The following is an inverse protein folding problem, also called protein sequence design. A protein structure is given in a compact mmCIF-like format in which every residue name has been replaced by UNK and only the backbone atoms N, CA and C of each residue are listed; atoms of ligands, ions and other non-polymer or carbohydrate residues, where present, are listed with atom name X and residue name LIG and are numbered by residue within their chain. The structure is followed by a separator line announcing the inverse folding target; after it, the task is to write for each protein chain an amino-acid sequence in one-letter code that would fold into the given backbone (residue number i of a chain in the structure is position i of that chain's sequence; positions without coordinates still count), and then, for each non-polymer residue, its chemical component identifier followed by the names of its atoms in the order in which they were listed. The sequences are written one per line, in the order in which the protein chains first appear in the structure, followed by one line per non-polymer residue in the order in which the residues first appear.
data_IF_367984078792
#
_entry.id   IF_367984078792
#
_cell.length_a   1.000
_cell.length_b   1.000
_cell.length_c   1.000
_cell.angle_alpha   90.00
_cell.angle_beta   90.00
_cell.angle_gamma   90.00
#
_symmetry.space_group_name_H-M   'P 1'
#
loop_
_entity.id
_entity.type
_entity.pdbx_description
1 polymer ?
#
# COMPACT_ATOMS: atom_id res chain seq x y z
N UNK A 1 13.31 -19.32 -19.94
CA UNK A 1 14.46 -19.13 -20.99
C UNK A 1 14.24 -18.25 -22.12
N UNK A 2 14.71 -16.51 -22.19
CA UNK A 2 14.34 -15.87 -23.33
C UNK A 2 15.11 -16.50 -24.54
N UNK A 3 14.06 -16.85 -25.58
CA UNK A 3 14.75 -17.74 -26.91
C UNK A 3 15.76 -16.21 -27.22
N UNK A 4 17.33 -16.19 -27.61
CA UNK A 4 18.24 -15.26 -28.15
C UNK A 4 17.52 -15.88 -29.56
N UNK A 5 17.81 -14.63 -30.23
CA UNK A 5 17.75 -14.91 -31.94
C UNK A 5 18.85 -14.27 -32.31
N UNK A 6 20.22 -14.82 -33.81
CA UNK A 6 20.63 -13.86 -33.93
C UNK A 6 20.13 -13.94 -35.35
N UNK A 7 20.36 -12.34 -35.58
CA UNK A 7 20.16 -11.54 -37.01
C UNK A 7 21.29 -10.62 -37.21
N UNK A 8 21.63 -10.60 -39.13
CA UNK A 8 22.75 -9.79 -39.59
C UNK A 8 21.91 -8.31 -39.73
N UNK A 9 23.15 -7.19 -39.58
CA UNK A 9 22.34 -6.12 -39.96
C UNK A 9 22.52 -5.74 -41.06
N UNK A 10 21.38 -5.80 -42.02
CA UNK A 10 21.55 -5.10 -43.44
C UNK A 10 22.06 -4.12 -44.45
N UNK A 11 22.73 -3.39 -43.51
CA UNK A 11 22.99 -2.24 -43.50
C UNK A 11 24.99 -2.25 -43.91
N UNK A 12 25.49 -2.92 -42.34
CA UNK A 12 26.69 -3.06 -41.90
C UNK A 12 27.45 -4.58 -41.99
N UNK A 13 26.67 -5.63 -42.13
CA UNK A 13 27.06 -7.04 -41.54
C UNK A 13 26.93 -7.70 -40.67
N UNK A 14 26.81 -6.60 -39.43
CA UNK A 14 27.60 -6.88 -37.66
C UNK A 14 26.22 -7.78 -37.38
N UNK A 15 26.59 -8.86 -36.74
CA UNK A 15 25.82 -10.28 -35.89
C UNK A 15 25.36 -9.24 -34.72
N UNK A 16 23.90 -9.58 -34.71
CA UNK A 16 23.22 -8.30 -33.49
C UNK A 16 22.52 -9.88 -32.67
N UNK A 17 21.96 -9.64 -31.61
CA UNK A 17 21.43 -10.62 -31.37
C UNK A 17 20.88 -10.22 -30.09
N UNK A 18 18.79 -10.49 -30.79
CA UNK A 18 17.72 -10.22 -30.40
C UNK A 18 17.56 -10.81 -29.06
N UNK A 19 17.00 -10.10 -27.98
CA UNK A 19 17.37 -10.28 -26.39
C UNK A 19 15.62 -10.84 -25.67
N UNK A 20 15.05 -9.86 -26.51
CA UNK A 20 13.59 -10.09 -26.52
C UNK A 20 12.76 -10.51 -27.57
N UNK A 21 13.34 -11.54 -28.20
CA UNK A 21 12.82 -12.19 -29.38
C UNK A 21 11.20 -12.55 -29.46
N UNK A 22 10.58 -12.04 -30.42
CA UNK A 22 9.00 -12.15 -29.69
C UNK A 22 8.36 -11.21 -28.91
N UNK A 23 9.10 -9.88 -28.50
CA UNK A 23 8.73 -8.85 -28.41
C UNK A 23 9.19 -7.15 -28.48
N UNK A 24 10.43 -7.56 -29.15
CA UNK A 24 11.53 -6.51 -29.52
C UNK A 24 10.29 -6.16 -30.96
N UNK A 25 9.91 -4.82 -31.36
CA UNK A 25 9.63 -4.13 -32.90
C UNK A 25 11.00 -3.41 -33.23
N UNK A 26 11.33 -3.21 -32.86
CA UNK A 26 12.71 -1.99 -33.19
C UNK A 26 13.78 -2.59 -32.61
N UNK A 27 15.01 -2.46 -33.49
CA UNK A 27 16.20 -2.89 -33.11
C UNK A 27 17.33 -1.67 -33.89
N UNK A 28 17.85 -0.87 -32.96
CA UNK A 28 18.73 0.01 -33.64
C UNK A 28 20.65 -0.64 -33.56
N UNK A 29 20.94 -1.09 -34.73
CA UNK A 29 22.05 -1.73 -34.64
C UNK A 29 23.63 -1.36 -33.39
N UNK A 30 24.10 -1.92 -32.85
CA UNK A 30 25.34 -1.93 -32.24
C UNK A 30 26.39 -1.14 -32.83
N UNK A 31 26.63 -1.53 -34.00
CA UNK A 31 27.91 -0.86 -35.00
C UNK A 31 27.79 -0.12 -35.93
N UNK A 32 26.60 0.13 -36.17
CA UNK A 32 26.23 1.80 -37.58
C UNK A 32 25.29 2.35 -36.87
N UNK A 33 24.13 2.29 -35.74
CA UNK A 33 22.82 2.75 -35.29
C UNK A 33 22.15 2.28 -36.47
N UNK A 34 21.95 1.92 -37.46
CA UNK A 34 20.84 1.46 -38.29
C UNK A 34 19.68 1.03 -37.40
N UNK A 35 18.58 1.78 -37.95
CA UNK A 35 17.76 1.40 -37.02
C UNK A 35 16.68 -0.14 -38.16
N UNK A 36 16.39 -1.22 -37.43
CA UNK A 36 15.34 -2.28 -38.07
C UNK A 36 14.42 -2.84 -37.79
N UNK A 37 13.71 -3.69 -38.13
CA UNK A 37 12.48 -4.02 -38.25
C UNK A 37 12.36 -5.15 -37.64
N UNK A 38 12.44 -5.66 -36.88
CA UNK A 38 12.74 -6.75 -35.85
C UNK A 38 11.36 -7.60 -35.67
N UNK A 39 10.26 -7.02 -36.01
CA UNK A 39 8.78 -7.93 -35.43
C UNK A 39 8.15 -8.64 -36.32
N UNK A 40 9.32 -8.88 -37.24
CA UNK A 40 8.60 -10.49 -38.35
C UNK A 40 10.39 -11.02 -38.25
N UNK A 41 10.25 -12.53 -38.68
CA UNK A 41 11.02 -12.73 -39.29
C UNK A 41 12.22 -12.71 -39.71
N UNK A 42 11.71 -11.89 -40.73
CA UNK A 42 12.62 -10.74 -41.86
C UNK A 42 13.12 -9.93 -41.03
N UNK A 43 14.17 -9.80 -41.26
CA UNK A 43 14.48 -8.13 -40.68
C UNK A 43 14.70 -7.10 -41.75
N UNK A 44 14.23 -5.78 -41.56
CA UNK A 44 13.91 -5.02 -42.60
C UNK A 44 14.64 -3.58 -42.30
N UNK A 45 15.46 -2.87 -43.29
CA UNK A 45 16.34 -2.13 -42.75
C UNK A 45 15.30 -0.44 -42.94
N UNK A 46 14.54 0.02 -41.57
CA UNK A 46 14.17 1.25 -41.40
C UNK A 46 14.59 2.21 -42.03
N UNK A 47 16.06 2.62 -41.61
CA UNK A 47 16.81 3.48 -41.40
C UNK A 47 18.55 2.80 -41.43
N UNK A 48 19.28 3.61 -42.74
CA UNK A 48 20.74 2.99 -42.43
C UNK A 48 21.40 4.56 -41.49
N UNK A 49 22.20 3.99 -40.90
CA UNK A 49 23.05 5.59 -40.30
C UNK A 49 24.83 4.33 -40.71
N UNK A 50 25.49 4.85 -40.29
CA UNK A 50 26.89 4.94 -40.40
C UNK A 50 27.73 5.24 -39.01
N UNK A 51 27.48 5.14 -38.26
CA UNK A 51 28.41 5.12 -37.03
C UNK A 51 27.66 5.09 -36.13
N UNK A 52 28.42 4.03 -34.68
CA UNK A 52 27.67 3.71 -33.50
C UNK A 52 27.41 5.02 -32.61
N UNK A 53 26.47 4.86 -32.10
CA UNK A 53 26.44 5.19 -30.97
C UNK A 53 27.33 4.93 -29.93
N UNK A 54 27.97 6.31 -28.76
CA UNK A 54 29.24 5.72 -28.11
C UNK A 54 28.93 6.64 -26.85
N UNK A 55 29.03 5.79 -25.79
CA UNK A 55 29.16 6.55 -24.22
C UNK A 55 28.16 6.34 -23.59
N UNK A 56 27.21 5.26 -23.65
CA UNK A 56 26.32 4.90 -22.66
C UNK A 56 27.25 4.18 -21.60
N UNK A 57 26.41 4.61 -20.55
CA UNK A 57 27.24 3.92 -18.86
C UNK A 57 27.04 2.39 -18.96
N UNK A 58 26.15 2.36 -19.64
CA UNK A 58 25.36 0.79 -19.23
C UNK A 58 25.44 -0.14 -20.65
N UNK A 59 26.19 -1.03 -20.80
CA UNK A 59 26.15 -1.55 -22.27
C UNK A 59 25.25 -2.47 -22.39
N UNK A 60 24.74 -2.87 -23.35
CA UNK A 60 23.77 -3.54 -23.87
C UNK A 60 24.09 -5.11 -23.35
N UNK A 61 23.02 -5.67 -23.26
CA UNK A 61 23.25 -7.62 -22.46
C UNK A 61 23.62 -7.79 -21.39
N UNK A 62 24.32 -6.65 -20.79
CA UNK A 62 24.38 -6.61 -19.35
C UNK A 62 23.42 -6.99 -18.45
N UNK A 63 23.39 -8.13 -17.76
CA UNK A 63 22.38 -8.55 -16.67
C UNK A 63 23.12 -8.09 -15.40
N UNK A 64 21.93 -7.88 -14.32
CA UNK A 64 22.05 -7.25 -13.26
C UNK A 64 20.82 -7.66 -12.56
N UNK A 65 20.69 -7.78 -11.02
CA UNK A 65 19.81 -8.22 -9.95
C UNK A 65 19.57 -6.70 -9.33
N UNK A 66 18.21 -6.44 -9.56
CA UNK A 66 17.13 -5.22 -8.97
C UNK A 66 16.01 -5.66 -8.27
N UNK A 67 16.00 -4.93 -6.95
CA UNK A 67 14.76 -5.61 -6.39
C UNK A 67 14.25 -6.65 -6.54
N UNK A 68 15.26 -7.98 -6.26
CA UNK A 68 14.96 -8.93 -6.67
C UNK A 68 14.60 -9.84 -7.59
N UNK A 69 15.12 -8.68 -8.67
CA UNK A 69 14.25 -9.49 -9.83
C UNK A 69 15.43 -9.12 -11.34
N UNK A 70 16.01 -10.37 -11.86
CA UNK A 70 16.86 -9.99 -12.70
C UNK A 70 16.74 -9.22 -14.21
N UNK A 71 17.46 -8.04 -14.41
CA UNK A 71 16.94 -7.36 -15.63
C UNK A 71 18.32 -7.56 -16.52
N UNK A 72 18.11 -7.50 -17.81
CA UNK A 72 18.71 -7.71 -19.14
C UNK A 72 18.99 -6.32 -19.79
N UNK A 73 19.93 -5.58 -19.77
CA UNK A 73 19.60 -4.40 -20.28
C UNK A 73 20.40 -4.68 -22.25
N UNK A 74 18.66 -4.11 -22.68
CA UNK A 74 17.76 -4.10 -24.07
C UNK A 74 18.55 -3.63 -24.76
N UNK A 75 17.86 -2.13 -23.99
CA UNK A 75 18.36 -0.97 -25.23
C UNK A 75 18.44 0.16 -24.59
N UNK A 76 19.26 1.09 -25.25
CA UNK A 76 19.31 2.40 -24.64
C UNK A 76 19.31 3.62 -25.58
N UNK A 77 18.92 4.64 -24.73
CA UNK A 77 18.35 5.88 -25.94
C UNK A 77 19.11 7.19 -24.83
N UNK A 78 19.82 8.33 -25.70
CA UNK A 78 20.24 9.61 -26.00
C UNK A 78 19.00 10.38 -25.95
N UNK A 79 18.82 11.41 -24.80
CA UNK A 79 17.52 12.29 -24.38
C UNK A 79 18.19 13.66 -24.05
N UNK A 80 17.45 14.66 -24.94
CA UNK A 80 17.67 16.03 -24.22
C UNK A 80 16.70 16.89 -24.69
N UNK A 81 16.80 17.85 -23.15
CA UNK A 81 15.50 19.14 -23.64
C UNK A 81 16.73 20.26 -23.86
N UNK A 82 15.91 21.30 -24.13
CA UNK A 82 16.58 22.61 -24.12
C UNK A 82 17.70 23.05 -23.04
N UNK A 83 17.97 22.01 -22.30
CA UNK A 83 18.81 22.13 -20.97
C UNK A 83 19.65 21.12 -20.53
N UNK A 84 19.12 20.14 -20.82
CA UNK A 84 19.54 18.75 -20.03
C UNK A 84 20.18 17.76 -21.07
N UNK A 85 20.46 17.00 -20.92
CA UNK A 85 20.83 15.76 -21.46
C UNK A 85 21.00 14.38 -20.52
N UNK A 86 20.27 13.40 -20.71
CA UNK A 86 19.97 12.48 -19.97
C UNK A 86 20.20 10.92 -20.52
N UNK A 87 20.55 9.80 -19.92
CA UNK A 87 20.53 8.53 -20.83
C UNK A 87 19.32 7.49 -20.60
N UNK A 88 18.64 6.91 -21.11
CA UNK A 88 18.08 6.34 -20.40
C UNK A 88 17.60 4.37 -20.87
N UNK A 89 17.83 3.79 -19.39
CA UNK A 89 18.14 2.39 -20.29
C UNK A 89 16.90 1.20 -20.20
N UNK A 90 16.76 0.64 -21.24
CA UNK A 90 15.29 -0.05 -21.48
C UNK A 90 16.24 -1.20 -20.69
N UNK A 91 15.01 -1.59 -19.86
CA UNK A 91 15.55 -3.65 -18.56
C UNK A 91 14.49 -4.56 -19.22
N UNK A 92 15.23 -5.81 -19.34
CA UNK A 92 14.20 -6.83 -19.80
C UNK A 92 13.71 -7.93 -18.87
N UNK A 93 12.96 -8.40 -18.38
CA UNK A 93 12.67 -9.75 -17.82
C UNK A 93 11.41 -10.30 -18.82
N UNK A 94 11.42 -11.46 -18.52
CA UNK A 94 10.91 -12.67 -19.53
C UNK A 94 9.04 -12.83 -18.68
N UNK A 95 9.28 -12.54 -17.29
CA UNK A 95 8.04 -12.58 -15.80
C UNK A 95 7.85 -11.40 -16.06
N UNK A 96 8.60 -10.45 -15.94
CA UNK A 96 8.48 -8.75 -15.09
C UNK A 96 7.96 -8.07 -16.47
N UNK A 97 8.41 -8.38 -17.47
CA UNK A 97 8.35 -7.44 -18.29
C UNK A 97 9.16 -6.57 -18.68
N UNK A 98 9.26 -5.29 -19.27
CA UNK A 98 10.26 -4.05 -19.43
C UNK A 98 10.08 -2.79 -17.85
N UNK A 99 11.10 -2.45 -17.62
CA UNK A 99 11.91 -1.54 -16.47
C UNK A 99 12.73 -0.50 -17.46
N UNK A 100 12.34 0.60 -16.79
CA UNK A 100 13.58 1.91 -16.92
C UNK A 100 14.41 2.19 -16.06
N UNK A 101 15.94 1.81 -17.02
CA UNK A 101 17.05 2.84 -15.78
C UNK A 101 16.95 4.65 -16.31
N UNK A 102 17.18 5.66 -15.66
CA UNK A 102 17.20 6.90 -16.03
C UNK A 102 18.53 7.25 -15.04
N UNK A 103 19.42 7.74 -16.44
CA UNK A 103 20.61 8.53 -15.54
C UNK A 103 21.00 9.78 -15.89
N UNK A 104 20.68 10.81 -14.72
CA UNK A 104 20.58 12.39 -14.98
C UNK A 104 21.97 12.83 -14.42
N UNK A 105 22.71 13.60 -14.36
CA UNK A 105 23.58 14.42 -13.78
C UNK A 105 24.58 13.45 -12.58
N UNK A 106 24.69 11.92 -12.86
CA UNK A 106 25.26 11.33 -11.83
C UNK A 106 24.38 10.38 -10.64
N UNK A 107 23.29 10.75 -10.94
CA UNK A 107 21.66 9.96 -9.97
C UNK A 107 21.01 9.18 -11.22
N UNK A 108 20.56 8.57 -10.69
CA UNK A 108 20.04 7.10 -10.98
C UNK A 108 18.40 6.88 -10.71
N UNK A 109 17.80 6.58 -11.48
CA UNK A 109 16.33 6.94 -10.90
C UNK A 109 15.49 5.15 -11.74
N UNK A 110 15.41 4.19 -10.89
CA UNK A 110 14.50 3.30 -11.70
C UNK A 110 13.01 3.35 -12.01
N UNK A 111 12.69 3.26 -12.97
CA UNK A 111 11.08 3.74 -13.43
C UNK A 111 10.53 2.05 -14.09
N UNK A 112 8.91 2.50 -13.56
CA UNK A 112 8.27 1.07 -13.92
C UNK A 112 7.22 2.25 -14.81
N UNK A 113 6.99 1.47 -15.94
CA UNK A 113 5.35 2.43 -16.36
C UNK A 113 4.56 1.77 -15.81
N UNK A 114 3.18 2.95 -16.08
CA UNK A 114 1.70 2.39 -15.44
C UNK A 114 0.93 2.06 -16.77
N UNK A 115 0.51 0.96 -16.72
CA UNK A 115 -0.79 0.69 -17.81
C UNK A 115 -1.77 1.43 -17.53
N UNK A 116 -1.83 2.34 -16.64
CA UNK A 116 -3.14 3.17 -16.13
C UNK A 116 -3.06 4.44 -16.42
N UNK A 117 -3.72 5.62 -16.85
CA UNK A 117 -4.05 6.95 -16.33
C UNK A 117 -4.37 7.70 -15.04
N UNK A 118 -2.99 8.10 -14.29
CA UNK A 118 -3.38 8.91 -13.58
C UNK A 118 -4.36 9.76 -13.45
N UNK A 119 -5.39 9.96 -12.33
CA UNK A 119 -6.51 10.67 -12.76
C UNK A 119 -6.28 12.42 -11.89
N UNK A 120 -7.12 13.49 -12.47
CA UNK A 120 -7.09 14.58 -12.69
C UNK A 120 -6.97 15.33 -13.99
N UNK A 121 -6.28 16.48 -14.30
CA UNK A 121 -6.04 17.68 -15.01
C UNK A 121 -4.76 17.55 -15.02
N UNK A 122 -3.99 17.19 -15.94
CA UNK A 122 -2.49 17.84 -15.95
C UNK A 122 -2.17 19.28 -15.98
N UNK A 123 -3.38 19.80 -16.75
CA UNK A 123 -3.18 21.63 -16.80
C UNK A 123 -3.62 21.77 -15.40
N UNK A 124 -4.04 21.52 -14.57
CA UNK A 124 -4.73 21.93 -12.82
C UNK A 124 -3.41 21.54 -11.86
N UNK A 125 -2.23 21.53 -12.70
CA UNK A 125 -1.21 21.29 -11.86
C UNK A 125 -0.95 20.05 -10.71
N UNK A 126 -2.10 19.15 -10.67
CA UNK A 126 -1.95 17.89 -9.75
C UNK A 126 -2.48 16.68 -10.72
N UNK A 127 -1.76 16.18 -10.23
CA UNK A 127 -2.65 14.36 -10.56
C UNK A 127 -2.40 13.15 -9.62
N UNK A 128 -3.83 12.19 -9.61
CA UNK A 128 -3.36 11.45 -8.24
C UNK A 128 -3.15 10.16 -9.25
N UNK A 129 -2.61 9.24 -8.83
CA UNK A 129 -2.01 7.80 -8.99
C UNK A 129 -2.25 7.11 -7.38
N UNK A 130 -3.01 5.85 -7.46
CA UNK A 130 -2.94 4.97 -6.51
C UNK A 130 -3.15 5.56 -4.82
N UNK A 131 -4.15 6.53 -4.99
CA UNK A 131 -4.84 7.11 -4.28
C UNK A 131 -3.85 8.07 -3.58
N UNK A 132 -3.07 8.76 -4.15
CA UNK A 132 -1.96 9.25 -3.65
C UNK A 132 -1.91 10.99 -4.85
N UNK A 133 -1.43 11.76 -4.57
CA UNK A 133 -1.33 13.21 -5.13
C UNK A 133 -0.11 13.31 -5.58
N UNK A 134 0.60 13.91 -6.57
CA UNK A 134 1.73 14.21 -7.06
C UNK A 134 1.45 15.62 -7.57
N UNK A 135 2.20 16.69 -7.56
CA UNK A 135 1.96 17.97 -8.16
C UNK A 135 2.98 18.18 -8.87
N UNK A 136 2.46 18.84 -10.28
CA UNK A 136 3.40 19.26 -11.27
C UNK A 136 4.85 20.07 -11.17
N UNK A 137 5.54 19.97 -11.74
CA UNK A 137 7.08 20.20 -11.89
C UNK A 137 7.13 20.96 -12.89
N UNK A 138 6.92 22.47 -13.38
CA UNK A 138 6.90 22.74 -14.23
C UNK A 138 6.39 23.03 -15.32
N UNK A 139 6.84 23.23 -16.65
CA UNK A 139 5.96 23.22 -17.67
C UNK A 139 6.42 22.08 -18.61
N UNK A 140 5.90 21.69 -19.36
CA UNK A 140 5.89 21.07 -20.94
C UNK A 140 6.68 21.37 -21.20
N UNK A 141 8.16 20.45 -21.34
CA UNK A 141 9.40 20.45 -21.82
C UNK A 141 9.21 19.56 -23.54
N UNK A 142 9.94 20.03 -24.50
CA UNK A 142 10.37 19.35 -25.72
C UNK A 142 11.27 18.45 -25.54
N UNK A 143 11.38 17.22 -25.34
CA UNK A 143 12.18 16.07 -24.86
C UNK A 143 12.76 15.39 -26.73
N UNK A 144 13.72 15.40 -27.27
CA UNK A 144 14.25 14.93 -27.89
C UNK A 144 15.00 13.63 -28.28
N UNK A 145 14.62 12.37 -29.02
CA UNK A 145 15.66 11.66 -29.17
C UNK A 145 16.72 11.40 -29.38
N UNK A 146 18.14 11.48 -29.01
CA UNK A 146 18.91 12.33 -29.77
C UNK A 146 20.04 10.77 -30.18
N UNK A 147 20.14 9.73 -29.44
CA UNK A 147 20.77 8.78 -30.01
C UNK A 147 19.64 7.37 -29.54
N UNK A 148 19.57 6.10 -30.61
CA UNK A 148 19.02 5.11 -30.31
C UNK A 148 19.96 3.57 -30.23
N UNK A 149 20.20 2.92 -29.42
CA UNK A 149 20.77 1.64 -29.24
C UNK A 149 20.30 0.32 -28.87
N UNK A 150 19.56 -0.52 -29.47
CA UNK A 150 19.50 -1.88 -28.91
C UNK A 150 17.81 -2.07 -29.34
N UNK A 151 17.37 -3.01 -28.61
CA UNK A 151 15.63 -3.46 -28.97
C UNK A 151 14.67 -2.81 -27.84
N UNK A 152 13.62 -2.32 -28.75
CA UNK A 152 12.76 -1.66 -28.10
C UNK A 152 10.80 -2.17 -28.38
N UNK A 153 10.34 -2.25 -27.78
CA UNK A 153 8.69 -2.85 -27.87
C UNK A 153 8.35 -2.10 -28.46
N UNK A 154 8.42 -0.77 -29.21
CA UNK A 154 7.65 -0.12 -30.01
C UNK A 154 8.68 0.83 -30.63
N UNK A 155 8.24 1.61 -32.14
CA UNK A 155 9.14 2.29 -32.90
C UNK A 155 9.31 3.69 -32.62
N UNK A 156 10.36 3.47 -31.84
CA UNK A 156 11.54 4.61 -31.37
C UNK A 156 12.00 4.64 -33.15
N UNK A 157 12.79 6.35 -32.71
CA UNK A 157 13.49 6.72 -33.93
C UNK A 157 14.40 7.88 -33.56
N UNK A 158 15.58 8.13 -33.91
CA UNK A 158 16.39 9.16 -33.55
C UNK A 158 15.62 10.48 -34.15
N UNK A 159 15.56 11.53 -33.24
CA UNK A 159 14.81 13.02 -34.00
C UNK A 159 13.49 12.83 -32.96
N UNK A 160 12.90 11.72 -32.69
CA UNK A 160 11.69 11.68 -32.04
C UNK A 160 11.48 12.71 -31.04
N UNK A 161 10.48 13.71 -31.01
CA UNK A 161 9.90 14.59 -30.34
C UNK A 161 8.80 14.24 -29.10
N UNK A 162 8.90 14.35 -28.12
CA UNK A 162 7.41 14.21 -27.45
C UNK A 162 7.66 15.61 -26.21
N UNK A 163 6.55 15.81 -25.69
CA UNK A 163 6.44 16.36 -24.60
C UNK A 163 6.37 15.49 -23.18
N UNK A 164 7.58 16.45 -22.29
CA UNK A 164 7.65 15.40 -21.02
C UNK A 164 6.98 16.34 -20.04
N UNK A 165 6.12 15.81 -19.33
CA UNK A 165 5.79 16.55 -17.97
C UNK A 165 6.06 15.96 -16.65
N UNK A 166 6.91 16.48 -15.62
CA UNK A 166 7.25 15.37 -14.34
C UNK A 166 5.76 16.29 -13.61
N UNK A 167 5.24 15.52 -12.22
CA UNK A 167 5.12 15.39 -11.00
C UNK A 167 5.81 14.62 -10.06
N UNK A 168 5.92 15.30 -9.25
CA UNK A 168 6.95 15.22 -7.97
C UNK A 168 5.54 14.83 -6.54
N UNK A 169 6.33 14.19 -5.99
CA UNK A 169 5.51 13.31 -4.47
C UNK A 169 6.86 12.58 -3.78
N UNK A 170 7.59 14.18 -2.85
CA UNK A 170 8.48 13.45 -2.36
C UNK A 170 9.52 12.61 -3.03
N UNK A 171 10.05 11.49 -2.89
CA UNK A 171 11.26 10.64 -3.82
C UNK A 171 10.67 10.52 -4.85
N UNK A 172 9.33 10.11 -5.23
CA UNK A 172 8.69 9.73 -6.11
C UNK A 172 7.88 10.39 -7.22
N UNK A 173 8.30 10.00 -8.92
CA UNK A 173 8.48 11.38 -9.74
C UNK A 173 7.35 10.48 -10.98
N UNK A 174 6.49 11.20 -11.12
CA UNK A 174 5.34 10.48 -12.36
C UNK A 174 6.20 11.50 -13.34
N UNK A 175 6.78 11.15 -14.83
CA UNK A 175 6.62 11.25 -15.70
C UNK A 175 5.87 10.63 -16.64
N UNK A 176 5.28 11.72 -17.20
CA UNK A 176 4.20 12.01 -18.54
C UNK A 176 4.86 12.27 -19.99
N UNK A 177 4.86 11.54 -20.73
CA UNK A 177 5.86 11.48 -22.16
C UNK A 177 4.40 11.81 -23.09
N UNK A 178 4.35 12.59 -23.74
CA UNK A 178 2.74 12.97 -24.36
C UNK A 178 3.35 13.07 -26.16
N UNK A 179 3.18 11.91 -26.96
CA UNK A 179 3.23 11.81 -28.23
C UNK A 179 2.51 12.69 -29.16
N UNK A 180 2.05 12.37 -30.15
CA UNK A 180 1.21 11.91 -31.29
C UNK A 180 0.03 11.16 -31.21
N UNK A 181 -0.84 11.66 -30.26
CA UNK A 181 -2.22 10.95 -29.55
C UNK A 181 -1.84 9.98 -28.68
N UNK A 182 -0.76 9.91 -28.14
CA UNK A 182 -0.59 8.88 -26.84
C UNK A 182 -0.08 9.74 -25.59
N UNK A 183 -0.31 9.31 -24.62
CA UNK A 183 0.64 9.41 -23.17
C UNK A 183 1.43 8.48 -22.58
N UNK A 184 2.29 8.31 -22.36
CA UNK A 184 2.75 6.93 -21.38
C UNK A 184 3.24 7.84 -20.36
N UNK A 185 3.21 7.19 -19.47
CA UNK A 185 3.32 7.07 -17.95
C UNK A 185 4.60 6.35 -17.05
N UNK A 186 5.18 6.96 -16.31
CA UNK A 186 5.88 6.29 -15.76
C UNK A 186 6.46 6.80 -14.63
N UNK A 187 6.25 5.84 -13.26
CA UNK A 187 6.62 6.17 -11.96
C UNK A 187 8.35 5.95 -11.68
N UNK A 188 8.82 7.17 -11.52
CA UNK A 188 10.82 7.35 -11.21
C UNK A 188 10.54 7.44 -9.99
N UNK A 189 11.61 6.27 -9.55
CA UNK A 189 11.97 6.50 -7.75
C UNK A 189 13.29 6.40 -8.08
N UNK A 190 14.45 7.13 -7.07
CA UNK A 190 15.88 7.51 -6.73
C UNK A 190 16.06 5.72 -6.46
N UNK A 191 17.35 5.44 -7.12
CA UNK A 191 18.26 4.32 -6.55
C UNK A 191 19.28 5.02 -6.50
N UNK A 192 20.42 4.39 -5.51
CA UNK A 192 22.06 4.80 -5.61
C UNK A 192 22.59 4.31 -6.47
N UNK A 193 23.56 4.74 -6.79
CA UNK A 193 24.54 4.54 -7.78
C UNK A 193 25.47 3.02 -7.50
N UNK A 194 25.58 3.25 -6.23
CA UNK A 194 26.33 1.83 -5.79
C UNK A 194 25.74 0.63 -5.97
N UNK A 195 24.57 0.72 -5.82
CA UNK A 195 23.31 -0.17 -6.02
C UNK A 195 23.16 -0.77 -7.60
N UNK A 196 23.75 -0.08 -8.70
CA UNK A 196 23.41 -0.17 -9.71
C UNK A 196 24.89 -0.58 -10.36
N UNK A 197 25.77 -0.04 -9.99
CA UNK A 197 26.80 -0.26 -10.39
C UNK A 197 27.35 -1.98 -9.86
N UNK A 198 27.00 -2.09 -8.46
CA UNK A 198 27.00 -3.59 -7.89
C UNK A 198 26.32 -4.80 -8.66
N UNK A 199 24.60 -4.43 -8.90
CA UNK A 199 23.85 -5.10 -9.73
C UNK A 199 24.71 -5.21 -10.89
N UNK A 200 24.76 -4.71 -11.93
CA UNK A 200 25.63 -5.04 -12.82
C UNK A 200 27.02 -4.88 -13.01
N UNK A 201 27.76 -5.15 -12.11
CA UNK A 201 29.01 -5.42 -12.11
C UNK A 201 30.30 -4.20 -13.15
N UNK A 202 28.87 -2.54 -12.78
CA UNK A 202 30.00 -2.15 -13.88
C UNK A 202 31.55 -1.74 -12.92
N UNK A 203 32.71 -1.91 -13.84
CA UNK A 203 34.26 -1.38 -13.49
C UNK A 203 34.17 -0.17 -13.33
N UNK A 204 34.15 0.59 -12.16
CA UNK A 204 34.11 2.00 -11.21
C UNK A 204 35.36 2.32 -12.63
N UNK A 205 35.08 3.68 -12.75
CA UNK A 205 35.77 4.48 -13.23
C UNK A 205 35.82 5.89 -12.40
N UNK A 206 36.13 5.68 -11.28
CA UNK A 206 35.90 6.50 -10.47
C UNK A 206 35.09 8.03 -10.86
N UNK A 207 33.83 8.14 -10.56
CA UNK A 207 33.32 9.35 -10.90
C UNK A 207 33.76 10.15 -9.84
N UNK A 208 33.26 11.74 -9.92
CA UNK A 208 33.70 12.69 -8.94
C UNK A 208 32.96 12.57 -7.86
N UNK A 209 33.66 12.97 -6.91
CA UNK A 209 32.78 12.69 -5.82
C UNK A 209 32.00 14.23 -5.95
N UNK A 210 30.70 14.18 -5.55
CA UNK A 210 29.60 14.99 -5.20
C UNK A 210 30.35 16.37 -5.78
N UNK A 211 30.05 16.72 -6.57
CA UNK A 211 29.92 18.66 -6.59
C UNK A 211 28.23 18.45 -6.83
N UNK A 212 27.55 18.99 -5.63
CA UNK A 212 26.05 18.93 -5.50
C UNK A 212 26.09 19.72 -6.50
N UNK A 213 25.09 19.57 -7.61
CA UNK A 213 24.17 20.44 -8.18
C UNK A 213 23.96 21.92 -7.41
N UNK A 214 24.17 23.24 -7.84
CA UNK A 214 23.10 24.29 -7.12
C UNK A 214 21.79 23.33 -7.20
N UNK A 215 21.19 22.76 -5.80
CA UNK A 215 19.86 22.55 -5.71
C UNK A 215 19.28 23.55 -5.53
N UNK A 216 18.19 23.88 -6.70
CA UNK A 216 17.27 24.94 -6.97
C UNK A 216 17.11 25.47 -5.03
N UNK A 217 17.03 26.28 -4.46
CA UNK A 217 17.19 26.66 -2.99
C UNK A 217 15.67 26.23 -2.93
N UNK A 218 15.28 25.23 -2.09
CA UNK A 218 13.83 24.76 -1.39
C UNK A 218 13.29 26.05 -0.82
N UNK A 219 12.34 26.56 -1.36
CA UNK A 219 12.06 27.75 -1.01
C UNK A 219 12.36 28.20 0.13
N UNK A 220 12.48 29.04 0.76
CA UNK A 220 13.04 29.20 1.67
C UNK A 220 12.75 28.75 2.69
N UNK A 221 12.85 27.49 3.20
CA UNK A 221 12.47 26.99 4.94
C UNK A 221 12.30 28.04 5.55
N UNK A 222 10.49 27.98 5.53
CA UNK A 222 10.24 29.22 6.40
C UNK A 222 10.17 27.50 7.83
N UNK A 223 11.34 28.06 8.61
CA UNK A 223 11.81 28.04 10.00
C UNK A 223 10.44 28.43 10.68
N UNK A 224 9.58 28.12 9.94
CA UNK A 224 7.77 28.26 11.28
C UNK A 224 8.60 26.46 11.95
N UNK A 225 9.36 27.18 12.98
CA UNK A 225 9.53 25.82 14.46
C UNK A 225 7.86 25.44 14.53
N UNK A 226 7.18 24.37 13.18
CA UNK A 226 6.16 24.28 13.07
C UNK A 226 5.79 22.32 14.31
N UNK A 227 6.81 22.74 15.00
CA UNK A 227 6.68 21.60 16.13
C UNK A 227 5.92 21.69 17.34
N UNK A 228 5.86 22.72 17.85
CA UNK A 228 4.99 23.31 18.63
C UNK A 228 3.58 23.23 17.67
N UNK A 229 3.36 23.62 16.76
CA UNK A 229 1.89 23.70 16.08
C UNK A 229 1.73 22.61 15.69
N UNK A 230 2.43 21.03 15.40
CA UNK A 230 2.01 20.07 14.54
C UNK A 230 1.49 19.05 16.32
N UNK A 231 2.85 19.27 17.57
CA UNK A 231 2.30 18.74 18.81
C UNK A 231 1.05 19.52 18.98
N UNK A 232 0.42 21.24 19.14
CA UNK A 232 -0.35 21.43 19.37
C UNK A 232 -1.83 21.07 18.66
N UNK A 233 -1.34 20.78 17.34
CA UNK A 233 -2.76 19.90 16.45
C UNK A 233 -2.95 18.23 16.88
N UNK A 234 -1.62 17.75 16.79
CA UNK A 234 -2.07 16.29 17.50
C UNK A 234 -2.62 16.21 18.72
N UNK A 235 -2.29 17.60 20.01
CA UNK A 235 -3.27 17.13 21.20
C UNK A 235 -4.47 17.29 21.62
N UNK A 236 -4.77 18.66 20.13
CA UNK A 236 -5.89 19.00 19.88
C UNK A 236 -6.81 17.90 19.31
N UNK A 237 -6.49 16.98 18.25
CA UNK A 237 -7.19 16.69 17.77
C UNK A 237 -7.18 15.03 18.65
N UNK A 238 -6.38 15.04 19.51
CA UNK A 238 -6.52 13.60 20.64
C UNK A 238 -7.43 14.03 21.18
N UNK A 239 -7.38 15.39 22.03
CA UNK A 239 -8.57 15.79 23.07
C UNK A 239 -9.93 15.80 22.60
N UNK A 240 -10.17 16.39 21.03
CA UNK A 240 -11.50 16.27 20.06
C UNK A 240 -11.89 14.83 20.24
N UNK A 241 -11.38 14.15 19.93
CA UNK A 241 -11.17 12.26 19.62
C UNK A 241 -11.18 11.68 20.87
N UNK A 242 -10.97 12.31 22.03
CA UNK A 242 -11.43 11.82 23.35
C UNK A 242 -13.01 12.27 23.72
N UNK A 243 -13.10 13.67 23.74
CA UNK A 243 -14.34 14.26 23.55
C UNK A 243 -15.52 13.35 22.76
N UNK A 244 -15.21 13.43 21.32
CA UNK A 244 -16.11 12.21 20.70
C UNK A 244 -16.21 11.07 21.31
N UNK A 245 -15.04 10.37 21.56
CA UNK A 245 -15.42 9.27 22.55
C UNK A 245 -16.24 9.42 23.76
N UNK A 246 -16.28 10.43 24.40
CA UNK A 246 -17.36 10.54 25.57
C UNK A 246 -18.49 10.89 25.02
N UNK A 247 -18.92 12.09 23.88
CA UNK A 247 -20.29 12.54 23.36
C UNK A 247 -20.51 11.01 22.98
N UNK A 248 -20.07 10.14 22.32
CA UNK A 248 -20.37 8.52 21.53
C UNK A 248 -20.88 7.99 22.65
N UNK A 249 -19.93 7.70 23.57
CA UNK A 249 -20.83 6.92 25.06
C UNK A 249 -21.35 6.97 25.45
N UNK A 250 -21.66 8.25 25.81
CA UNK A 250 -23.27 8.67 26.31
C UNK A 250 -23.31 8.03 27.48
N UNK A 251 -24.75 8.61 27.79
CA UNK A 251 -25.46 7.93 29.43
C UNK A 251 -25.52 6.74 29.06
N UNK A 252 -24.91 5.53 29.96
CA UNK A 252 -25.57 4.34 29.96
C UNK A 252 -26.46 4.12 31.01
N UNK A 253 -27.54 3.18 30.29
CA UNK A 253 -28.77 3.40 32.28
C UNK A 253 -28.35 1.92 32.40
N UNK A 254 -28.67 1.88 34.02
CA UNK A 254 -28.22 1.14 34.61
C UNK A 254 -29.05 0.94 36.11
N UNK A 255 -29.60 -0.34 36.07
CA UNK A 255 -30.42 -0.91 36.88
C UNK A 255 -29.46 -1.75 37.93
N UNK A 256 -29.53 -2.27 39.05
CA UNK A 256 -28.74 -2.96 40.28
C UNK A 256 -29.51 -3.22 41.35
N UNK A 257 -29.73 -4.70 41.46
CA UNK A 257 -30.59 -5.39 42.84
C UNK A 257 -29.76 -5.88 43.55
N UNK A 258 -30.23 -6.67 44.40
CA UNK A 258 -29.55 -7.74 45.17
C UNK A 258 -30.40 -8.64 45.72
N UNK A 259 -30.69 -9.70 45.47
CA UNK A 259 -31.63 -11.56 45.73
C UNK A 259 -31.40 -11.99 46.39
N UNK A 260 -31.48 -12.79 47.26
CA UNK A 260 -31.12 -13.93 48.05
C UNK A 260 -31.48 -15.25 47.93
N UNK A 261 -31.02 -16.37 47.91
CA UNK A 261 -31.21 -17.16 46.62
C UNK A 261 -31.20 -18.66 47.64
N UNK A 262 -32.46 -18.92 48.61
CA UNK A 262 -31.94 -19.98 49.40
C UNK A 262 -31.43 -21.81 48.81
N UNK A 263 -30.64 -22.16 49.57
CA UNK A 263 -30.22 -22.93 48.66
C UNK A 263 -31.12 -24.25 48.55
N UNK A 264 -31.56 -24.55 47.67
CA UNK A 264 -32.78 -25.85 46.99
C UNK A 264 -34.41 -25.24 46.89
N UNK A 265 -34.12 -23.79 46.46
CA UNK A 265 -35.13 -23.72 46.23
C UNK A 265 -35.06 -22.27 44.72
N UNK A 266 -35.90 -22.46 44.15
CA UNK A 266 -36.12 -21.33 43.05
C UNK A 266 -36.94 -19.94 43.36
N UNK A 267 -36.24 -18.61 43.13
CA UNK A 267 -36.96 -17.27 43.26
C UNK A 267 -37.27 -17.11 41.87
N UNK A 268 -38.30 -17.05 41.58
CA UNK A 268 -38.79 -16.29 40.04
C UNK A 268 -39.63 -15.22 39.96
N UNK A 269 -39.16 -14.35 38.92
CA UNK A 269 -39.98 -13.32 38.88
C UNK A 269 -39.25 -11.86 39.72
N UNK A 270 -38.33 -11.96 40.00
CA UNK A 270 -37.95 -10.77 40.95
C UNK A 270 -37.38 -9.47 39.83
N UNK A 271 -38.00 -8.80 40.49
CA UNK A 271 -37.77 -7.50 39.46
C UNK A 271 -36.39 -6.41 39.72
N UNK A 272 -35.50 -6.71 39.14
CA UNK A 272 -34.11 -5.96 39.62
C UNK A 272 -34.51 -4.33 39.24
N UNK A 273 -34.79 -4.18 38.45
CA UNK A 273 -35.42 -2.66 37.70
C UNK A 273 -35.94 -2.05 36.40
N UNK A 274 -35.38 -1.17 35.69
CA UNK A 274 -35.55 -0.56 34.52
C UNK A 274 -34.65 -0.09 34.06
N UNK A 275 -34.46 -0.49 32.80
CA UNK A 275 -33.57 0.11 31.87
C UNK A 275 -33.96 0.81 31.00
N UNK A 276 -33.86 2.12 30.04
CA UNK A 276 -33.63 2.74 28.75
C UNK A 276 -32.94 2.43 28.05
N UNK A 277 -33.31 1.62 26.89
CA UNK A 277 -32.52 1.29 25.51
C UNK A 277 -33.07 2.74 24.30
N UNK A 278 -32.13 3.47 24.53
CA UNK A 278 -32.03 4.77 23.55
C UNK A 278 -31.78 5.06 22.09
N UNK A 279 -30.39 3.57 22.15
CA UNK A 279 -30.04 3.66 20.51
C UNK A 279 -31.33 2.69 19.83
N UNK A 280 -31.00 2.84 18.68
CA UNK A 280 -31.75 1.67 17.85
C UNK A 280 -32.02 -0.06 17.97
N UNK A 281 -30.58 -0.22 18.11
CA UNK A 281 -30.21 -1.42 19.11
C UNK A 281 -29.03 -0.91 19.35
N UNK A 282 -28.94 -1.60 20.92
CA UNK A 282 -27.81 -1.30 21.64
C UNK A 282 -27.48 -3.20 22.60
N UNK A 283 -26.36 -3.28 23.33
CA UNK A 283 -25.74 -4.35 23.38
C UNK A 283 -26.90 -4.01 24.92
N UNK A 284 -27.12 -5.22 26.19
CA UNK A 284 -27.25 -5.36 26.88
C UNK A 284 -26.35 -6.18 28.03
N UNK A 285 -25.72 -5.84 28.55
CA UNK A 285 -24.67 -6.67 29.27
C UNK A 285 -25.43 -6.86 30.84
N UNK A 286 -25.70 -7.69 30.94
CA UNK A 286 -25.91 -8.14 32.70
C UNK A 286 -24.92 -8.92 33.24
N UNK A 287 -24.28 -8.17 34.68
CA UNK A 287 -23.18 -8.98 35.06
C UNK A 287 -24.15 -9.21 36.67
N UNK A 288 -23.98 -10.84 36.65
CA UNK A 288 -24.02 -11.29 38.47
C UNK A 288 -22.83 -11.44 38.69
N UNK A 289 -23.13 -10.88 40.62
CA UNK A 289 -22.21 -11.42 41.21
C UNK A 289 -22.68 -12.62 41.94
N UNK A 290 -22.28 -13.23 42.70
CA UNK A 290 -22.46 -14.19 44.05
C UNK A 290 -21.69 -13.74 45.44
N UNK A 291 -21.89 -13.81 46.48
CA UNK A 291 -20.97 -13.93 47.72
C UNK A 291 -20.64 -15.54 47.84
N UNK A 292 -19.53 -15.05 48.88
CA UNK A 292 -18.96 -16.53 48.98
C UNK A 292 -19.78 -18.11 49.66
N UNK A 293 -19.65 -18.73 48.28
CA UNK A 293 -20.14 -20.29 47.67
C UNK A 293 -18.99 -20.79 47.54
N UNK A 294 -18.62 -22.10 47.77
CA UNK A 294 -17.76 -23.12 46.93
C UNK A 294 -18.17 -24.41 46.79
N UNK A 295 -18.23 -25.47 45.77
CA UNK A 295 -18.84 -26.14 45.15
C UNK A 295 -20.39 -26.37 45.25
N UNK A 296 -20.84 -24.79 44.58
CA UNK A 296 -21.79 -24.64 44.11
C UNK A 296 -22.23 -23.58 42.85
N UNK A 297 -23.60 -23.69 42.46
CA UNK A 297 -23.83 -23.01 41.04
C UNK A 297 -25.20 -21.99 41.24
N UNK A 298 -25.25 -21.10 40.88
CA UNK A 298 -26.47 -20.07 40.72
C UNK A 298 -27.03 -20.13 39.32
N UNK A 299 -27.88 -20.94 38.82
CA UNK A 299 -28.60 -20.85 37.65
C UNK A 299 -29.35 -19.12 37.75
N UNK A 300 -29.51 -18.54 36.55
CA UNK A 300 -29.92 -17.17 36.43
C UNK A 300 -30.91 -17.36 35.06
N UNK A 301 -32.06 -17.23 34.80
CA UNK A 301 -32.60 -17.13 33.75
C UNK A 301 -33.14 -15.35 34.24
N UNK A 302 -32.80 -14.69 32.75
CA UNK A 302 -32.63 -13.25 32.71
C UNK A 302 -34.21 -12.90 31.74
N UNK A 303 -34.91 -12.26 32.05
CA UNK A 303 -36.04 -11.68 31.12
C UNK A 303 -35.80 -10.08 30.96
N UNK A 304 -35.74 -10.00 30.00
CA UNK A 304 -35.88 -8.33 29.54
C UNK A 304 -37.23 -8.13 28.85
N UNK A 305 -38.26 -7.77 29.56
CA UNK A 305 -39.37 -7.30 29.15
C UNK A 305 -40.01 -6.02 28.54
N UNK A 306 -40.05 -5.81 27.68
CA UNK A 306 -40.41 -4.27 27.05
C UNK A 306 -41.98 -4.03 27.66
N UNK A 307 -42.00 -3.15 28.17
CA UNK A 307 -43.16 -2.12 28.53
C UNK A 307 -44.44 -1.68 27.91
N UNK A 308 -43.75 -1.54 26.98
CA UNK A 308 -44.80 -1.01 25.12
C UNK A 308 -45.85 -2.26 24.56
N UNK A 309 -44.77 -3.36 24.39
CA UNK A 309 -45.01 -4.54 23.46
C UNK A 309 -45.14 -5.29 24.42
N UNK A 310 -45.06 -6.04 25.54
CA UNK A 310 -44.97 -7.06 26.18
C UNK A 310 -44.24 -8.09 26.12
N UNK A 311 -43.27 -8.22 25.03
CA UNK A 311 -41.95 -8.98 24.77
C UNK A 311 -40.91 -9.25 25.15
N UNK A 312 -40.81 -10.37 26.03
CA UNK A 312 -39.79 -10.60 26.41
C UNK A 312 -38.23 -11.22 25.66
N UNK A 313 -37.23 -10.15 26.04
CA UNK A 313 -35.81 -11.17 25.50
C UNK A 313 -35.03 -11.86 26.52
N UNK A 314 -35.10 -12.89 26.43
CA UNK A 314 -34.35 -14.16 27.41
C UNK A 314 -33.11 -14.18 27.15
N UNK A 315 -32.20 -15.08 28.11
CA UNK A 315 -30.95 -14.86 28.57
C UNK A 315 -30.56 -15.37 29.74
N UNK A 316 -29.63 -16.33 29.86
CA UNK A 316 -29.13 -17.49 30.88
C UNK A 316 -27.82 -16.73 31.00
N UNK A 317 -27.55 -17.05 32.50
CA UNK A 317 -26.27 -17.07 32.98
C UNK A 317 -26.52 -18.11 34.48
N UNK A 318 -24.80 -18.68 34.38
CA UNK A 318 -24.36 -19.11 35.46
C UNK A 318 -23.47 -18.79 36.06
N UNK A 319 -23.44 -18.64 37.81
CA UNK A 319 -22.29 -18.28 38.60
C UNK A 319 -22.08 -19.19 39.12
N UNK A 320 -21.10 -20.12 38.87
CA UNK A 320 -19.83 -21.50 39.55
C UNK A 320 -18.80 -21.08 39.95
N UNK A 321 -18.64 -21.76 41.45
CA UNK A 321 -17.19 -22.04 41.83
C UNK A 321 -16.99 -23.41 42.31
N UNK A 322 -15.77 -24.17 42.67
CA UNK A 322 -15.75 -25.74 42.71
C UNK A 322 -14.08 -25.10 43.01
N UNK A 323 -13.79 -25.84 44.04
CA UNK A 323 -12.31 -26.28 44.94
C UNK A 323 -11.78 -27.99 45.17
N UNK A 324 -11.12 -28.42 45.44
CA UNK A 324 -11.45 -29.45 45.61
C UNK A 324 -9.78 -30.02 45.61
N UNK A 325 -9.33 -31.25 46.44
CA UNK A 325 -8.06 -31.93 45.95
C UNK A 325 -8.03 -33.11 45.37
N UNK A 326 -7.21 -33.49 44.30
CA UNK A 326 -6.16 -34.81 44.23
C UNK A 326 -5.19 -35.17 43.67
N UNK A 327 -4.99 -35.98 42.97
CA UNK A 327 -3.86 -36.64 43.20
C UNK A 327 -2.45 -35.91 42.38
N UNK A 328 -3.20 -34.40 41.85
CA UNK A 328 -2.25 -33.75 41.27
C UNK A 328 -1.97 -32.40 41.97
N UNK A 329 -2.89 -32.37 43.15
CA UNK A 329 -3.01 -31.48 44.70
C UNK A 329 -3.89 -30.20 44.50
N UNK A 330 -4.03 -29.08 44.99
CA UNK A 330 -5.38 -28.49 45.32
C UNK A 330 -5.72 -27.78 43.84
N UNK A 331 -6.95 -27.62 43.47
CA UNK A 331 -7.52 -27.08 42.50
C UNK A 331 -8.39 -25.97 42.67
N UNK A 332 -8.86 -25.18 41.92
CA UNK A 332 -10.06 -24.34 41.58
C UNK A 332 -10.96 -24.23 40.19
N UNK A 333 -12.02 -24.19 40.11
CA UNK A 333 -12.37 -23.87 38.70
C UNK A 333 -13.77 -22.77 38.56
N UNK A 334 -14.02 -22.38 37.80
CA UNK A 334 -15.05 -21.24 37.74
C UNK A 334 -14.71 -19.90 38.59
N UNK A 335 -15.96 -18.88 38.43
CA UNK A 335 -15.76 -17.80 38.86
C UNK A 335 -16.81 -17.12 39.45
N UNK A 336 -17.01 -16.83 40.87
CA UNK A 336 -18.35 -16.61 41.50
C UNK A 336 -18.57 -15.07 40.58
N UNK A 337 -18.28 -14.63 39.67
CA UNK A 337 -18.83 -13.40 38.56
C UNK A 337 -19.28 -14.36 37.65
N UNK A 338 -20.31 -13.53 36.61
CA UNK A 338 -20.70 -13.87 35.26
C UNK A 338 -21.25 -12.39 34.79
N UNK A 339 -21.20 -12.62 33.31
CA UNK A 339 -21.54 -11.72 32.36
C UNK A 339 -22.03 -11.84 31.10
N UNK A 340 -23.62 -12.38 31.19
CA UNK A 340 -24.22 -12.34 29.89
C UNK A 340 -24.84 -11.09 29.54
N UNK A 341 -24.46 -11.28 27.97
CA UNK A 341 -24.44 -10.02 27.21
C UNK A 341 -25.83 -10.13 26.11
N UNK A 342 -26.68 -9.47 26.21
CA UNK A 342 -28.24 -9.95 24.81
C UNK A 342 -27.92 -8.93 23.60
N UNK A 343 -27.62 -9.28 22.49
CA UNK A 343 -27.64 -8.36 21.29
C UNK A 343 -28.62 -8.00 21.01
N UNK A 344 -29.25 -6.64 19.79
CA UNK A 344 -29.58 -6.14 19.33
C UNK A 344 -30.90 -5.96 19.94
N UNK A 345 -30.72 -5.36 21.61
CA UNK A 345 -31.80 -5.13 21.74
C UNK A 345 -32.34 -3.77 21.26
N UNK A 346 -33.73 -3.71 20.83
CA UNK A 346 -34.56 -2.62 20.25
C UNK A 346 -34.76 -1.48 21.42
N UNK A 347 -34.91 0.03 20.38
CA UNK A 347 -35.08 0.87 21.24
C UNK A 347 -36.27 0.66 22.53
N UNK A 348 -36.48 1.08 23.37
CA UNK A 348 -37.76 0.67 24.35
C UNK A 348 -37.57 1.19 26.15
N UNK A 349 -38.35 1.25 26.97
CA UNK A 349 -37.98 0.63 28.08
C UNK A 349 -38.16 -0.69 28.65
N UNK A 350 -37.47 -1.10 28.91
CA UNK A 350 -37.63 -2.70 29.46
C UNK A 350 -37.06 -2.79 31.00
N UNK A 351 -37.88 -3.67 31.70
CA UNK A 351 -38.25 -4.24 33.29
C UNK A 351 -37.06 -5.67 33.04
N UNK A 352 -36.43 -5.12 33.83
CA UNK A 352 -35.67 -6.65 33.89
C UNK A 352 -35.66 -7.48 35.00
N UNK A 353 -36.29 -8.76 34.90
CA UNK A 353 -36.66 -10.02 35.66
C UNK A 353 -35.03 -10.78 35.44
N UNK A 354 -35.07 -11.59 36.84
CA UNK A 354 -34.64 -12.47 36.77
C UNK A 354 -35.02 -14.07 37.55
N UNK A 355 -34.96 -14.60 37.62
CA UNK A 355 -35.46 -16.12 37.92
C UNK A 355 -33.74 -16.70 38.65
N UNK A 356 -33.99 -17.20 39.15
CA UNK A 356 -32.72 -17.64 40.25
C UNK A 356 -33.03 -18.57 41.15
N UNK A 357 -32.06 -20.24 40.97
CA UNK A 357 -32.25 -21.29 41.76
C UNK A 357 -30.60 -21.80 42.03
N UNK A 358 -30.36 -21.41 43.36
CA UNK A 358 -29.05 -22.24 44.05
C UNK A 358 -29.16 -23.64 44.15
N UNK A 359 -28.09 -24.03 43.33
CA UNK A 359 -27.81 -25.52 43.71
C UNK A 359 -26.25 -25.88 43.83
N UNK A 360 -26.28 -26.98 44.05
CA UNK A 360 -24.64 -27.61 44.85
C UNK A 360 -24.93 -29.02 45.33
N UNK A 361 -23.96 -29.77 44.59
CA UNK A 361 -23.54 -31.46 45.63
C UNK A 361 -23.82 -31.29 46.62
N UNK A 362 -24.81 -32.73 46.61
CA UNK A 362 -24.93 -33.17 48.00
C UNK A 362 -23.51 -33.57 48.69
N UNK A 363 -23.62 -33.00 50.11
CA UNK A 363 -22.49 -32.71 50.70
C UNK A 363 -22.22 -34.19 51.41
#
# INVERSE_FOLDING_TARGET
MSAVRTIACPNCGGSLEVRAAGFSVNLACRYCSSMLDVSRPEVALIEAHSRAAAGFKLPLGRRGTLMATEWETVGALRRSDGNYTWDEYLLFNPYAGYRWLVFTEGEWQFGTMLLGRPEGNRHSGTVTWGGQSYSCEGEPERTVTDEVLGEFYWRVRQGDEVFALMFGRGEHVLSCEEGVGEANWTVLVPIDSAIIETAFALKDPAGPRRRAAPRADPPPRRDVDDLPAMFGLAFAAMVALLLAMVLISGPVDRAAGTIDVPFGSTREGVKIGTIAVKRPWQFVDITARARDFDNRWVDLDYNLVDRATGQSIDGYGIVEHYSGTDSDGRWNEGRRRARTKLGRVARGTYDVYVDAAAHGWPA
#
